data_IF_453914487500
#
_entry.id   IF_453914487500
#
_cell.length_a   1.000
_cell.length_b   1.000
_cell.length_c   1.000
_cell.angle_alpha   90.00
_cell.angle_beta   90.00
_cell.angle_gamma   90.00
#
_symmetry.space_group_name_H-M   'P 1'
#
loop_
_entity.id
_entity.type
_entity.pdbx_description
1 polymer ?
#
# COMPACT_ATOMS: atom_id res chain seq x y z
N UNK A 1 -7.23 -29.43 -26.53
CA UNK A 1 -7.73 -29.06 -25.53
C UNK A 1 -6.64 -27.81 -24.86
N UNK A 2 -7.58 -26.75 -24.94
CA UNK A 2 -7.00 -25.43 -24.69
C UNK A 2 -6.04 -25.19 -23.58
N UNK A 3 -4.96 -24.29 -23.71
CA UNK A 3 -4.45 -23.81 -22.65
C UNK A 3 -4.84 -23.01 -21.63
N UNK A 4 -5.50 -23.30 -20.95
CA UNK A 4 -6.19 -22.66 -19.52
C UNK A 4 -5.15 -22.56 -18.63
N UNK A 5 -4.01 -23.53 -18.87
CA UNK A 5 -3.18 -23.35 -17.76
C UNK A 5 -1.69 -21.90 -18.08
N UNK A 6 -1.85 -21.25 -19.05
CA UNK A 6 -1.22 -20.60 -20.01
C UNK A 6 -1.45 -19.31 -19.87
N UNK A 7 -2.82 -18.89 -19.54
CA UNK A 7 -3.27 -18.09 -19.52
C UNK A 7 -3.51 -17.51 -17.65
N UNK A 8 -3.25 -18.97 -17.30
CA UNK A 8 -3.28 -18.54 -15.49
C UNK A 8 -2.36 -18.50 -15.15
N UNK A 9 -0.69 -18.81 -16.03
CA UNK A 9 0.57 -18.41 -15.64
C UNK A 9 1.01 -17.04 -15.56
N UNK A 10 0.05 -16.09 -17.28
CA UNK A 10 0.60 -14.72 -17.54
C UNK A 10 -0.33 -13.84 -16.39
N UNK A 11 -1.42 -14.14 -15.58
CA UNK A 11 -2.04 -13.88 -14.71
C UNK A 11 -1.17 -13.93 -13.51
N UNK A 12 -0.78 -14.78 -13.44
CA UNK A 12 0.19 -14.92 -11.85
C UNK A 12 1.24 -13.68 -11.88
N UNK A 13 1.88 -14.14 -13.48
CA UNK A 13 2.82 -12.54 -13.33
C UNK A 13 2.47 -11.20 -13.46
N UNK A 14 1.33 -11.35 -14.01
CA UNK A 14 0.44 -10.13 -14.31
C UNK A 14 0.33 -9.54 -12.45
N UNK A 15 -0.38 -10.33 -11.60
CA UNK A 15 -0.74 -9.85 -10.17
C UNK A 15 0.75 -9.74 -9.43
N UNK A 16 1.60 -10.40 -9.61
CA UNK A 16 2.59 -10.72 -8.78
C UNK A 16 3.40 -9.21 -8.93
N UNK A 17 3.56 -8.83 -10.27
CA UNK A 17 4.32 -7.52 -10.65
C UNK A 17 3.31 -6.25 -10.24
N UNK A 18 2.03 -6.50 -10.22
CA UNK A 18 1.46 -5.25 -10.00
C UNK A 18 1.40 -5.05 -8.24
N UNK A 19 1.45 -6.15 -7.96
CA UNK A 19 1.81 -6.59 -6.59
C UNK A 19 3.02 -5.47 -5.97
N UNK A 20 3.85 -5.97 -6.07
CA UNK A 20 5.65 -5.39 -6.00
C UNK A 20 5.34 -3.89 -7.14
N UNK A 21 4.52 -3.40 -8.11
CA UNK A 21 4.58 -2.20 -8.13
C UNK A 21 3.53 -1.13 -6.44
N UNK A 22 2.48 -1.87 -6.57
CA UNK A 22 1.99 -0.93 -5.78
C UNK A 22 2.38 -1.02 -4.31
N UNK A 23 3.27 -2.01 -3.43
CA UNK A 23 4.18 -1.76 -2.73
C UNK A 23 5.35 -0.94 -2.47
N UNK A 24 5.91 -0.68 -3.82
CA UNK A 24 6.95 0.30 -4.61
C UNK A 24 6.34 1.62 -4.13
N UNK A 25 5.04 2.07 -4.93
CA UNK A 25 4.28 3.07 -4.99
C UNK A 25 3.99 3.87 -3.39
N UNK A 26 3.63 2.62 -2.23
CA UNK A 26 3.21 2.79 -1.36
C UNK A 26 4.58 3.57 -0.16
N UNK A 27 5.81 2.59 -0.58
CA UNK A 27 6.51 3.22 0.36
C UNK A 27 7.25 4.97 -0.15
N UNK A 28 7.01 4.72 -1.13
CA UNK A 28 7.07 6.56 -1.93
C UNK A 28 6.09 7.18 -1.40
N UNK A 29 4.91 6.75 -1.35
CA UNK A 29 3.74 7.93 -0.79
C UNK A 29 4.67 8.04 0.59
N UNK A 30 5.02 6.65 1.71
CA UNK A 30 5.16 6.91 2.94
C UNK A 30 6.74 8.01 3.12
N UNK A 31 7.47 7.63 2.14
CA UNK A 31 8.59 8.70 1.96
C UNK A 31 7.85 10.40 1.92
N UNK A 32 6.93 10.68 0.76
CA UNK A 32 6.59 12.07 0.73
C UNK A 32 5.57 12.28 1.37
N UNK A 33 5.00 11.38 2.47
CA UNK A 33 4.25 12.08 3.46
C UNK A 33 5.23 13.11 4.71
N UNK A 34 6.39 11.70 4.83
CA UNK A 34 7.48 12.12 5.89
C UNK A 34 8.03 13.61 5.17
N UNK A 35 8.24 13.90 4.15
CA UNK A 35 8.99 15.35 3.81
C UNK A 35 8.04 16.44 3.80
N UNK A 36 6.89 16.14 3.66
CA UNK A 36 5.55 16.85 3.67
C UNK A 36 5.36 17.32 5.12
N UNK A 37 5.41 16.38 5.87
CA UNK A 37 5.57 16.49 7.49
C UNK A 37 6.34 17.16 8.04
N UNK A 38 7.91 17.28 7.58
CA UNK A 38 8.95 17.20 7.67
C UNK A 38 8.62 19.54 7.57
N UNK A 39 8.39 19.20 6.44
CA UNK A 39 8.39 20.95 5.60
C UNK A 39 7.20 21.66 6.82
N UNK A 40 6.04 21.18 6.89
CA UNK A 40 5.03 21.52 7.79
C UNK A 40 5.67 21.76 8.79
N UNK A 41 6.35 21.01 9.56
CA UNK A 41 6.69 21.15 11.11
C UNK A 41 8.00 22.51 11.24
N UNK A 42 9.04 22.21 10.08
CA UNK A 42 9.39 23.86 9.65
C UNK A 42 8.75 24.84 9.80
N UNK A 43 7.82 25.07 9.22
CA UNK A 43 6.96 26.45 8.46
C UNK A 43 6.39 26.91 10.52
N UNK A 44 6.46 25.88 11.71
CA UNK A 44 5.60 26.49 12.70
C UNK A 44 6.41 27.58 13.25
N UNK A 45 7.56 27.56 13.38
CA UNK A 45 8.06 28.94 13.70
C UNK A 45 7.91 30.11 13.83
N UNK A 46 7.28 30.56 12.29
CA UNK A 46 6.01 31.35 11.65
C UNK A 46 4.59 31.61 12.25
N UNK A 47 4.73 30.69 13.33
CA UNK A 47 3.00 30.37 13.68
C UNK A 47 2.95 31.53 15.29
N UNK A 48 2.66 32.35 15.49
CA UNK A 48 2.91 32.74 16.98
C UNK A 48 1.47 32.83 17.27
N UNK A 49 0.57 32.68 18.48
CA UNK A 49 -0.14 33.09 19.69
C UNK A 49 -1.23 32.75 19.04
N UNK A 50 -2.55 32.71 18.82
CA UNK A 50 -3.22 31.70 18.45
C UNK A 50 -3.34 31.16 17.55
N UNK A 51 -2.61 31.63 16.14
CA UNK A 51 -2.34 30.85 15.14
C UNK A 51 -1.57 29.84 15.11
N UNK A 52 -1.07 29.22 16.76
CA UNK A 52 -0.07 28.43 16.99
C UNK A 52 -1.12 27.00 17.17
N UNK A 53 -2.63 27.25 17.73
CA UNK A 53 -3.11 26.39 18.49
C UNK A 53 -4.39 25.53 16.76
N UNK A 54 -4.41 26.66 16.30
CA UNK A 54 -4.82 26.18 14.52
C UNK A 54 -4.19 25.03 14.32
N UNK A 55 -2.51 25.48 14.13
CA UNK A 55 -1.12 24.80 13.39
C UNK A 55 -1.27 23.79 14.47
N UNK A 56 -1.76 22.74 15.39
CA UNK A 56 -0.93 22.07 16.37
C UNK A 56 -2.71 20.99 15.95
N UNK A 57 -4.03 21.77 15.66
CA UNK A 57 -5.22 20.89 14.71
C UNK A 57 -4.69 20.70 13.71
N UNK A 58 -4.49 21.27 12.54
CA UNK A 58 -4.41 21.22 11.45
C UNK A 58 -3.28 19.90 11.56
N UNK A 59 -2.52 19.64 12.34
CA UNK A 59 -1.63 19.20 12.20
C UNK A 59 -1.64 17.81 12.76
N UNK A 60 -2.74 17.37 13.59
CA UNK A 60 -2.74 16.93 13.97
C UNK A 60 -4.07 15.58 13.15
N UNK A 61 -4.33 16.37 12.20
CA UNK A 61 -5.73 15.77 11.61
C UNK A 61 -4.73 15.73 10.24
N UNK A 62 -3.92 16.15 10.15
CA UNK A 62 -2.46 15.79 8.88
C UNK A 62 -1.85 14.32 9.79
N UNK A 63 -1.41 14.10 10.28
CA UNK A 63 -1.09 13.00 11.01
C UNK A 63 -2.06 11.79 10.85
N UNK A 64 -3.61 12.24 11.05
CA UNK A 64 -4.62 10.74 10.86
C UNK A 64 -4.74 10.79 9.47
N UNK A 65 -4.79 11.50 8.91
CA UNK A 65 -4.81 11.31 7.49
C UNK A 65 -3.49 10.67 6.83
N UNK A 66 -2.40 10.80 7.52
CA UNK A 66 -1.48 9.88 6.78
C UNK A 66 -1.34 8.87 7.23
N UNK A 67 -1.24 8.40 8.28
CA UNK A 67 -1.27 7.26 9.00
C UNK A 67 -2.48 6.37 8.74
N UNK A 68 -4.07 7.10 7.65
CA UNK A 68 -5.34 6.48 7.00
C UNK A 68 -5.01 5.79 5.81
N UNK A 69 -4.05 7.12 4.96
CA UNK A 69 -3.42 6.64 3.98
C UNK A 69 -2.24 5.21 3.57
N UNK A 70 -1.65 5.18 4.63
CA UNK A 70 -0.54 4.34 4.81
C UNK A 70 -0.93 3.05 4.94
N UNK A 71 -1.86 2.83 5.87
CA UNK A 71 -2.50 1.54 6.22
C UNK A 71 -3.89 1.27 4.93
N UNK A 72 -4.51 2.19 4.73
CA UNK A 72 -5.25 1.55 2.94
C UNK A 72 -4.04 0.49 2.42
N UNK A 73 -2.71 1.69 2.10
CA UNK A 73 -1.86 0.73 0.87
C UNK A 73 -1.42 -0.25 1.76
N UNK A 74 -1.30 -0.73 3.14
CA UNK A 74 -0.92 -1.58 3.50
C UNK A 74 -1.44 -2.84 3.23
N UNK A 75 -3.03 -2.19 3.29
CA UNK A 75 -4.15 -3.05 3.22
C UNK A 75 -4.10 -3.95 1.68
N UNK A 76 -4.04 -3.17 1.05
CA UNK A 76 -4.09 -3.11 -0.55
C UNK A 76 -2.83 -4.14 -0.87
N UNK A 77 -1.77 -4.01 -0.62
CA UNK A 77 -0.70 -4.90 -0.85
C UNK A 77 -0.74 -6.11 -0.05
N UNK A 78 -1.42 -6.07 1.02
CA UNK A 78 -1.73 -7.48 1.90
C UNK A 78 -2.63 -8.61 1.10
N UNK A 79 -4.07 -7.80 0.34
CA UNK A 79 -5.17 -8.52 -0.26
C UNK A 79 -4.23 -9.18 -1.70
N UNK A 80 -3.42 -8.21 -2.63
CA UNK A 80 -2.84 -8.59 -3.77
C UNK A 80 -1.80 -9.78 -3.20
N UNK A 81 -1.14 -9.83 -2.29
CA UNK A 81 0.11 -10.45 -2.12
C UNK A 81 -1.16 -12.08 -1.33
N UNK A 82 -2.23 -12.50 -0.92
CA UNK A 82 -2.87 -13.21 -0.66
C UNK A 82 -3.48 -13.75 -2.19
N UNK A 83 -3.97 -12.67 -2.48
CA UNK A 83 -5.00 -13.33 -3.60
C UNK A 83 -3.69 -14.05 -4.96
N UNK A 84 -2.52 -13.60 -4.84
CA UNK A 84 -0.87 -14.64 -5.49
C UNK A 84 -1.17 -16.11 -4.68
N UNK A 85 -1.27 -15.95 -2.89
CA UNK A 85 -0.75 -17.33 -2.23
C UNK A 85 -1.79 -18.12 -2.18
N UNK A 86 -3.12 -17.44 -1.85
CA UNK A 86 -4.46 -18.45 -1.41
C UNK A 86 -4.50 -19.27 -2.96
N UNK A 87 -4.00 -19.19 -3.98
CA UNK A 87 -4.41 -19.81 -5.24
C UNK A 87 -3.17 -20.75 -5.71
N UNK A 88 -2.33 -19.75 -5.10
CA UNK A 88 -0.92 -21.29 -5.54
C UNK A 88 -1.47 -22.54 -4.03
N UNK A 89 -1.79 -22.27 -3.13
CA UNK A 89 -1.87 -23.53 -2.23
C UNK A 89 -3.06 -24.05 -3.06
N UNK A 90 -4.15 -23.63 -3.18
CA UNK A 90 -5.25 -24.06 -3.86
C UNK A 90 -5.09 -25.09 -5.04
N UNK A 91 -4.12 -24.71 -6.53
CA UNK A 91 -3.79 -24.97 -7.18
C UNK A 91 -2.38 -26.25 -7.11
N UNK A 92 -1.80 -26.41 -6.30
CA UNK A 92 -0.98 -27.59 -5.44
C UNK A 92 -1.94 -28.74 -4.59
N UNK A 93 -2.37 -28.43 -4.65
CA UNK A 93 -3.51 -28.88 -3.35
C UNK A 93 -4.71 -29.79 -4.77
N UNK A 94 -5.41 -29.30 -5.77
CA UNK A 94 -5.66 -29.58 -6.92
C UNK A 94 -5.20 -30.27 -8.21
N UNK A 95 -3.96 -30.03 -8.27
CA UNK A 95 -2.37 -30.61 -9.21
C UNK A 95 -2.28 -32.21 -8.14
N UNK A 96 -2.42 -31.88 -6.93
CA UNK A 96 -2.18 -33.41 -6.11
C UNK A 96 -2.95 -34.01 -6.02
N UNK A 97 -4.77 -33.94 -6.65
CA UNK A 97 -5.75 -34.79 -6.85
C UNK A 97 -5.78 -35.55 -7.86
N UNK A 98 -5.09 -34.84 -9.09
CA UNK A 98 -4.68 -35.26 -10.97
C UNK A 98 -3.48 -36.28 -10.96
N UNK A 99 -3.69 -37.04 -10.18
CA UNK A 99 -2.12 -37.99 -9.81
C UNK A 99 -2.98 -39.34 -10.28
#
# INVERSE_FOLDING_TARGET
MANNTDGLSVTYNALDHTATQIGNEAKALEQDLRELKNMVMQSRQYWEGEAQSDFDAKLKRWDKEASDIHSALTSIGHVVHSAGGDYMEGDKKAASYFR
#
